data_IF_337229079777
#
_entry.id   IF_337229079777
#
_cell.length_a   1.000
_cell.length_b   1.000
_cell.length_c   1.000
_cell.angle_alpha   90.00
_cell.angle_beta   90.00
_cell.angle_gamma   90.00
#
_symmetry.space_group_name_H-M   'P 1'
#
loop_
_entity.id
_entity.type
_entity.pdbx_description
1 polymer ?
#
# COMPACT_ATOMS: atom_id res chain seq x y z
N UNK A 1 13.53 22.19 -57.63
CA UNK A 1 13.00 21.25 -56.36
C UNK A 1 11.59 21.87 -56.22
N UNK A 2 10.86 21.15 -56.20
CA UNK A 2 9.31 21.18 -56.14
C UNK A 2 8.89 21.74 -55.05
N UNK A 3 7.97 22.86 -54.72
CA UNK A 3 7.12 22.77 -54.30
C UNK A 3 6.40 21.97 -52.87
N UNK A 4 6.03 20.59 -53.88
CA UNK A 4 5.33 19.53 -53.25
C UNK A 4 6.34 18.83 -51.92
N UNK A 5 7.51 19.31 -51.87
CA UNK A 5 8.61 18.72 -50.96
C UNK A 5 8.20 19.42 -49.48
N UNK A 6 7.50 20.65 -49.57
CA UNK A 6 7.65 21.21 -48.18
C UNK A 6 6.32 20.92 -47.11
N UNK A 7 5.47 20.17 -48.03
CA UNK A 7 4.47 19.92 -46.58
C UNK A 7 4.05 17.90 -46.21
N UNK A 8 5.43 17.59 -46.46
CA UNK A 8 5.35 16.59 -46.00
C UNK A 8 6.80 16.34 -44.66
N UNK A 9 7.07 17.53 -44.17
CA UNK A 9 8.19 17.45 -43.39
C UNK A 9 7.87 18.17 -41.77
N UNK A 10 6.85 17.81 -41.50
CA UNK A 10 6.11 18.42 -39.83
C UNK A 10 5.20 17.03 -39.47
N UNK A 11 6.16 16.19 -39.14
CA UNK A 11 5.44 14.51 -38.06
C UNK A 11 6.91 14.59 -37.49
N UNK A 12 7.10 15.58 -36.80
CA UNK A 12 7.51 15.77 -34.78
C UNK A 12 6.89 14.55 -34.41
N UNK A 13 6.98 13.16 -34.37
CA UNK A 13 6.68 12.40 -33.17
C UNK A 13 6.89 12.96 -32.30
N UNK A 14 5.67 13.41 -31.67
CA UNK A 14 5.46 14.21 -30.20
C UNK A 14 6.28 12.83 -29.20
N UNK A 15 7.30 13.37 -28.78
CA UNK A 15 7.86 12.38 -27.62
C UNK A 15 6.64 11.50 -27.16
N UNK A 16 7.11 10.18 -27.17
CA UNK A 16 5.81 9.66 -26.21
C UNK A 16 6.44 9.90 -24.81
N UNK A 17 5.12 10.62 -24.21
CA UNK A 17 5.68 11.20 -23.36
C UNK A 17 5.16 9.33 -21.87
N UNK A 18 6.71 9.95 -21.09
CA UNK A 18 6.60 8.05 -20.67
C UNK A 18 4.99 7.95 -19.77
N UNK A 19 5.10 6.50 -19.69
CA UNK A 19 3.88 6.38 -19.70
C UNK A 19 3.90 6.53 -17.79
N UNK A 20 3.10 7.45 -17.74
CA UNK A 20 2.92 7.80 -16.33
C UNK A 20 2.71 6.81 -15.43
N UNK A 21 3.74 6.70 -14.12
CA UNK A 21 3.52 5.56 -13.09
C UNK A 21 3.07 5.78 -12.35
N UNK A 22 2.23 5.27 -11.57
CA UNK A 22 1.88 5.11 -10.00
C UNK A 22 2.81 5.44 -9.23
N UNK A 23 4.18 5.28 -9.33
CA UNK A 23 5.15 6.03 -8.68
C UNK A 23 5.70 7.39 -8.76
N UNK A 24 4.98 7.82 -9.91
CA UNK A 24 5.15 9.74 -9.85
C UNK A 24 4.04 10.57 -8.76
N UNK A 25 2.90 9.71 -8.57
CA UNK A 25 2.48 10.28 -7.73
C UNK A 25 2.69 10.03 -5.97
N UNK A 26 3.47 8.91 -5.89
CA UNK A 26 3.85 9.01 -4.65
C UNK A 26 5.42 10.30 -5.03
N UNK A 27 6.14 10.44 -5.34
CA UNK A 27 6.91 11.42 -5.58
C UNK A 27 6.21 12.73 -5.62
N UNK A 28 5.22 13.14 -6.08
CA UNK A 28 4.65 14.18 -5.99
C UNK A 28 4.80 15.29 -4.23
N UNK A 29 5.03 14.44 -3.54
CA UNK A 29 4.64 14.54 -2.16
C UNK A 29 6.34 14.69 -1.11
N UNK A 30 7.62 14.34 -2.09
CA UNK A 30 8.58 14.07 -1.51
C UNK A 30 9.15 15.17 -0.95
N UNK A 31 9.71 15.44 -0.23
CA UNK A 31 10.34 16.07 0.36
C UNK A 31 9.69 16.69 1.23
N UNK A 32 8.18 16.29 1.15
CA UNK A 32 6.87 17.11 2.49
C UNK A 32 7.02 16.66 3.63
N UNK A 33 6.42 17.29 4.55
CA UNK A 33 6.49 16.37 5.69
C UNK A 33 5.15 15.51 5.74
N UNK A 34 4.09 15.45 4.74
CA UNK A 34 3.66 14.46 4.37
C UNK A 34 3.78 13.57 3.74
N UNK A 35 5.20 13.64 3.05
CA UNK A 35 5.23 12.05 2.28
C UNK A 35 5.29 11.31 2.82
N UNK A 36 4.96 9.96 2.40
CA UNK A 36 4.33 8.42 2.75
C UNK A 36 5.61 8.34 3.58
N UNK A 37 6.44 7.98 3.37
CA UNK A 37 7.95 7.26 4.11
C UNK A 37 8.32 8.35 5.46
N UNK A 38 8.46 9.89 4.74
CA UNK A 38 8.27 10.10 6.47
C UNK A 38 7.05 10.03 7.16
N UNK A 39 5.72 10.31 7.17
CA UNK A 39 4.78 9.59 8.11
C UNK A 39 5.02 8.13 8.36
N UNK A 40 5.45 7.24 7.40
CA UNK A 40 5.73 5.91 8.23
C UNK A 40 6.79 6.19 8.83
N UNK A 41 8.14 6.83 9.18
CA UNK A 41 9.10 6.86 10.01
C UNK A 41 8.33 7.39 11.34
N UNK A 42 7.85 8.71 11.11
CA UNK A 42 7.00 9.45 12.25
C UNK A 42 5.80 8.49 13.18
N UNK A 43 5.23 7.35 12.16
CA UNK A 43 4.37 6.66 13.16
C UNK A 43 5.10 5.39 13.53
N UNK A 44 6.44 4.95 13.14
CA UNK A 44 7.04 4.05 13.57
C UNK A 44 7.54 4.48 15.13
N UNK A 45 8.02 5.83 14.83
CA UNK A 45 8.43 6.72 16.41
C UNK A 45 7.56 6.55 17.31
N UNK A 46 6.31 6.94 17.08
CA UNK A 46 4.89 6.85 17.75
C UNK A 46 4.76 5.58 18.44
N UNK A 47 4.96 4.21 17.73
CA UNK A 47 4.51 3.45 18.39
C UNK A 47 5.52 2.46 18.76
N UNK A 48 6.69 2.90 18.85
CA UNK A 48 7.86 3.08 19.65
C UNK A 48 7.77 3.62 21.26
N UNK A 49 6.93 4.64 20.80
CA UNK A 49 7.06 5.69 22.19
C UNK A 49 5.81 5.14 22.90
N UNK A 50 4.97 4.15 22.11
CA UNK A 50 3.65 3.85 23.15
C UNK A 50 3.94 2.62 23.85
N UNK A 51 4.88 1.53 23.41
CA UNK A 51 5.63 0.34 23.93
C UNK A 51 5.63 0.38 25.10
N UNK A 52 5.55 -0.17 26.09
CA UNK A 52 6.44 -0.50 27.39
C UNK A 52 7.48 -0.84 27.64
N UNK A 53 8.00 -1.90 26.56
CA UNK A 53 8.66 -3.19 26.76
C UNK A 53 9.17 -3.50 24.81
N UNK A 54 10.37 -3.53 24.63
CA UNK A 54 10.78 -4.68 23.40
C UNK A 54 9.74 -5.70 23.15
N UNK A 55 9.25 -6.24 23.65
CA UNK A 55 8.38 -7.47 23.36
C UNK A 55 7.14 -6.93 23.11
N UNK A 56 6.65 -6.29 23.50
CA UNK A 56 5.18 -5.54 23.85
C UNK A 56 5.05 -4.90 21.64
N UNK A 57 6.95 -3.97 21.77
CA UNK A 57 7.26 -3.36 20.68
C UNK A 57 7.00 -4.41 19.36
N UNK A 58 7.46 -5.85 19.62
CA UNK A 58 7.79 -6.77 18.54
C UNK A 58 6.21 -7.17 18.14
N UNK A 59 5.39 -7.54 19.03
CA UNK A 59 4.31 -8.19 19.08
C UNK A 59 3.78 -6.78 18.55
N UNK A 60 3.17 -5.28 18.61
CA UNK A 60 2.33 -4.30 17.72
C UNK A 60 3.17 -4.46 16.37
N UNK A 61 4.39 -4.81 16.01
CA UNK A 61 5.00 -4.49 14.77
C UNK A 61 4.21 -5.53 14.18
N UNK A 62 4.65 -6.78 14.30
CA UNK A 62 3.76 -8.15 14.39
C UNK A 62 2.08 -7.92 13.88
N UNK A 63 1.71 -7.53 14.84
CA UNK A 63 0.23 -7.08 14.17
C UNK A 63 -0.19 -5.91 13.27
N UNK A 64 0.79 -4.67 13.26
CA UNK A 64 0.74 -3.82 12.78
C UNK A 64 0.89 -4.10 11.06
N UNK A 65 1.66 -4.54 11.05
CA UNK A 65 2.31 -5.14 9.49
C UNK A 65 0.79 -6.35 8.97
N UNK A 66 0.48 -7.27 9.71
CA UNK A 66 -1.38 -7.60 9.19
C UNK A 66 -2.21 -7.15 8.59
N UNK A 67 -2.08 -6.04 10.09
CA UNK A 67 -3.58 -5.02 9.69
C UNK A 67 -3.23 -4.64 8.37
N UNK A 68 -2.03 -3.58 8.43
CA UNK A 68 -1.98 -2.72 7.26
C UNK A 68 -1.96 -3.60 5.97
N UNK A 69 -1.59 -4.48 6.22
CA UNK A 69 -1.00 -5.63 4.72
C UNK A 69 -2.81 -6.15 4.61
N UNK A 70 -3.91 -5.96 5.28
CA UNK A 70 -5.11 -6.50 4.92
C UNK A 70 -6.30 -5.47 4.75
N UNK A 71 -5.89 -4.15 5.15
CA UNK A 71 -6.00 -2.59 4.38
C UNK A 71 -6.24 -2.38 3.17
N UNK A 72 -4.22 -2.78 3.04
CA UNK A 72 -4.02 -2.47 1.53
C UNK A 72 -4.90 -3.23 0.44
N UNK A 73 -5.36 -4.34 1.05
CA UNK A 73 -6.14 -4.95 0.13
C UNK A 73 -7.38 -4.55 0.06
N UNK A 74 -8.07 -4.12 0.66
CA UNK A 74 -9.46 -3.09 0.80
C UNK A 74 -8.84 -2.34 -0.45
N UNK A 75 -8.19 -1.10 -0.32
CA UNK A 75 -7.57 -0.04 -0.98
C UNK A 75 -7.75 -0.43 -2.22
N UNK A 76 -7.01 -1.68 -2.71
CA UNK A 76 -6.37 -2.49 -3.88
C UNK A 76 -8.29 -2.13 -4.51
N UNK A 77 -9.10 -2.91 -3.98
CA UNK A 77 -10.27 -3.64 -4.18
C UNK A 77 -11.21 -2.10 -4.67
N UNK A 78 -10.91 -1.00 -3.65
CA UNK A 78 -11.68 0.16 -4.06
C UNK A 78 -11.13 0.73 -5.36
N UNK A 79 -9.38 1.13 -5.65
CA UNK A 79 -9.24 1.41 -6.75
C UNK A 79 -9.52 0.64 -8.15
N UNK A 80 -9.81 -0.39 -7.92
CA UNK A 80 -10.31 -1.47 -9.10
C UNK A 80 -11.55 -0.81 -9.12
N UNK A 81 -12.48 -0.80 -8.39
CA UNK A 81 -13.61 -0.56 -8.50
C UNK A 81 -13.79 1.17 -9.12
N UNK A 82 -12.98 1.88 -8.84
CA UNK A 82 -12.77 3.12 -8.87
C UNK A 82 -12.74 2.99 -10.87
N UNK A 83 -11.70 2.32 -11.27
CA UNK A 83 -11.61 1.84 -12.65
C UNK A 83 -13.01 1.92 -13.14
N UNK A 84 -13.46 0.80 -12.64
CA UNK A 84 -14.51 0.13 -13.54
C UNK A 84 -15.83 1.22 -13.60
N UNK A 85 -15.54 2.12 -12.35
CA UNK A 85 -17.21 2.75 -12.29
C UNK A 85 -16.52 4.10 -12.37
N UNK A 86 -15.65 4.89 -13.26
CA UNK A 86 -15.11 6.16 -13.19
C UNK A 86 -16.25 7.61 -13.07
N UNK A 87 -17.48 7.22 -13.67
CA UNK A 87 -18.42 7.85 -13.49
C UNK A 87 -18.95 8.40 -11.96
N UNK A 88 -18.60 7.08 -11.04
CA UNK A 88 -19.21 7.41 -9.47
C UNK A 88 -18.35 7.33 -8.69
N UNK A 89 -16.72 7.03 -9.19
CA UNK A 89 -15.56 7.52 -8.39
C UNK A 89 -15.40 8.40 -7.38
N UNK A 90 -15.90 9.08 -6.95
CA UNK A 90 -16.04 9.89 -5.72
C UNK A 90 -17.15 9.65 -4.85
N UNK A 91 -18.17 8.97 -5.49
CA UNK A 91 -19.86 8.13 -4.51
C UNK A 91 -19.17 7.19 -4.14
N UNK A 92 -17.95 6.47 -4.23
CA UNK A 92 -17.51 4.89 -4.33
C UNK A 92 -16.65 4.99 -3.27
N UNK A 93 -15.72 6.20 -2.74
CA UNK A 93 -14.67 6.54 -1.93
C UNK A 93 -15.03 7.14 -0.78
N UNK A 94 -16.48 8.31 -1.07
CA UNK A 94 -17.27 8.64 0.24
C UNK A 94 -17.88 7.16 0.84
N UNK A 95 -18.35 6.50 0.43
CA UNK A 95 -19.16 4.97 1.02
C UNK A 95 -17.87 4.44 1.53
N UNK A 96 -16.79 4.19 0.90
CA UNK A 96 -15.75 3.42 1.49
C UNK A 96 -15.07 4.05 2.58
N UNK A 97 -15.21 5.36 3.01
CA UNK A 97 -14.87 5.97 3.96
C UNK A 97 -16.02 5.97 5.22
N UNK A 98 -17.34 6.13 4.69
CA UNK A 98 -18.32 5.80 5.89
C UNK A 98 -18.55 4.51 6.18
N UNK A 99 -17.55 3.31 5.54
CA UNK A 99 -18.03 2.10 5.73
C UNK A 99 -16.79 1.67 6.56
N UNK A 100 -15.83 2.58 7.00
CA UNK A 100 -14.69 2.56 7.81
C UNK A 100 -15.03 1.63 9.17
N UNK A 101 -15.39 2.05 10.05
CA UNK A 101 -15.89 0.87 11.18
C UNK A 101 -16.07 -0.29 11.04
N UNK A 102 -17.61 -0.60 10.03
CA UNK A 102 -17.31 -2.16 9.88
C UNK A 102 -16.05 -2.66 9.37
N UNK A 103 -15.14 -2.09 8.08
CA UNK A 103 -14.23 -2.61 7.74
C UNK A 103 -13.26 -2.80 8.67
N UNK A 104 -12.76 -2.07 9.50
CA UNK A 104 -11.83 -2.13 10.54
C UNK A 104 -12.20 -3.09 11.67
N UNK A 105 -12.99 -3.36 12.27
CA UNK A 105 -13.63 -4.77 12.99
C UNK A 105 -13.21 -5.92 12.19
N UNK A 106 -13.90 -5.80 10.38
CA UNK A 106 -13.02 -6.85 9.94
C UNK A 106 -11.89 -7.50 9.77
N UNK A 107 -11.54 -6.09 9.28
CA UNK A 107 -9.61 -6.66 9.58
C UNK A 107 -8.98 -7.13 11.02
N UNK A 108 -9.59 -6.43 11.83
CA UNK A 108 -8.91 -6.95 13.23
C UNK A 108 -9.40 -8.44 14.02
N UNK A 109 -10.84 -8.73 13.47
CA UNK A 109 -10.86 -10.06 13.51
C UNK A 109 -9.83 -10.97 12.86
N UNK A 110 -9.71 -10.79 11.17
CA UNK A 110 -8.56 -11.68 10.73
C UNK A 110 -7.55 -11.52 10.95
N UNK A 111 -7.30 -10.07 11.47
CA UNK A 111 -5.21 -10.00 11.92
C UNK A 111 -5.13 -10.67 13.01
N UNK A 112 -6.17 -10.85 13.90
CA UNK A 112 -6.18 -11.90 14.91
C UNK A 112 -5.62 -13.66 14.71
N UNK A 113 -6.68 -13.58 13.83
CA UNK A 113 -6.73 -15.26 12.89
C UNK A 113 -5.23 -15.43 12.82
N UNK A 114 -4.83 -14.90 11.87
CA UNK A 114 -3.51 -15.17 11.42
C UNK A 114 -2.50 -14.73 12.40
N UNK A 115 -2.92 -13.96 13.25
CA UNK A 115 -1.35 -13.78 14.73
C UNK A 115 -1.84 -15.29 15.93
N UNK A 116 -2.51 -16.01 15.74
CA UNK A 116 -3.25 -17.01 16.30
C UNK A 116 -2.40 -17.77 15.70
N UNK A 117 -2.52 -17.80 14.14
CA UNK A 117 -2.03 -18.81 13.47
C UNK A 117 -0.28 -19.26 13.42
N UNK A 118 0.54 -17.66 13.39
CA UNK A 118 2.19 -17.50 13.59
C UNK A 118 2.46 -18.00 15.01
N UNK A 119 1.70 -17.31 15.73
CA UNK A 119 1.93 -17.59 17.30
C UNK A 119 1.85 -18.98 17.54
N UNK A 120 1.09 -20.18 17.26
CA UNK A 120 1.06 -21.65 17.11
C UNK A 120 1.51 -22.27 15.42
N UNK A 121 2.85 -21.59 15.47
CA UNK A 121 3.71 -22.04 14.72
C UNK A 121 2.95 -22.63 12.71
N UNK A 122 2.13 -22.24 12.71
CA UNK A 122 1.49 -22.46 11.24
C UNK A 122 0.62 -23.46 11.92
N UNK A 123 -0.01 -24.12 12.92
CA UNK A 123 -1.35 -25.01 13.61
C UNK A 123 -2.29 -23.98 13.38
N UNK A 124 -3.64 -24.53 13.00
CA UNK A 124 -4.48 -23.86 13.20
C UNK A 124 -5.80 -24.71 12.69
N UNK A 125 -6.59 -24.61 14.11
CA UNK A 125 -7.88 -25.72 14.62
C UNK A 125 -8.50 -25.77 13.69
N UNK A 126 -8.71 -24.67 12.30
CA UNK A 126 -9.76 -23.79 11.99
C UNK A 126 -10.61 -22.61 12.16
N UNK A 127 -10.42 -22.05 11.16
CA UNK A 127 -10.82 -20.42 11.04
C UNK A 127 -11.38 -19.98 9.91
N UNK A 128 -12.06 -18.82 9.84
CA UNK A 128 -12.70 -18.41 8.47
C UNK A 128 -11.50 -17.77 7.37
N UNK A 129 -10.09 -17.52 7.66
CA UNK A 129 -8.76 -17.22 7.08
C UNK A 129 -7.96 -18.44 6.88
N UNK A 130 -8.36 -20.05 6.88
CA UNK A 130 -7.32 -21.06 6.72
C UNK A 130 -7.12 -20.65 5.71
N UNK A 131 -7.44 -20.52 4.13
CA UNK A 131 -7.22 -20.64 2.70
C UNK A 131 -6.26 -19.34 2.89
N UNK A 132 -6.09 -18.27 3.48
CA UNK A 132 -5.36 -17.62 3.36
C UNK A 132 -3.77 -17.63 4.22
N UNK A 133 -3.91 -18.24 5.22
CA UNK A 133 -2.77 -18.47 5.92
C UNK A 133 -1.64 -18.60 5.67
N UNK A 134 -1.76 -19.27 4.01
CA UNK A 134 -0.10 -18.89 3.11
C UNK A 134 0.51 -17.86 3.33
N UNK A 135 -0.12 -16.88 3.16
CA UNK A 135 0.10 -15.18 2.99
C UNK A 135 1.30 -15.02 3.97
N UNK A 136 0.67 -15.28 4.86
CA UNK A 136 1.53 -14.90 6.29
C UNK A 136 2.29 -16.19 6.53
N UNK A 137 2.16 -17.52 6.48
CA UNK A 137 3.57 -18.20 6.99
C UNK A 137 4.90 -18.61 6.91
N UNK A 138 5.53 -17.23 5.95
CA UNK A 138 6.93 -17.06 5.80
C UNK A 138 7.41 -16.14 7.02
N UNK A 139 6.47 -15.34 7.85
CA UNK A 139 6.74 -14.26 8.99
C UNK A 139 7.06 -15.31 10.16
N UNK A 140 6.68 -16.36 9.81
CA UNK A 140 6.64 -17.77 11.31
C UNK A 140 8.15 -17.54 11.12
N UNK A 141 8.78 -17.87 10.93
CA UNK A 141 10.45 -17.90 11.19
C UNK A 141 10.99 -17.18 11.40
N UNK A 142 10.66 -15.50 11.39
CA UNK A 142 11.35 -14.46 11.62
C UNK A 142 10.83 -14.32 13.11
N UNK A 143 9.40 -14.62 13.38
CA UNK A 143 8.61 -14.32 14.72
C UNK A 143 9.50 -15.13 15.63
N UNK A 144 9.65 -16.23 15.46
CA UNK A 144 10.27 -17.42 16.26
C UNK A 144 11.98 -16.96 16.33
N UNK A 145 12.53 -16.09 15.63
CA UNK A 145 14.04 -15.87 15.71
C UNK A 145 13.62 -14.68 16.75
N UNK A 146 12.47 -14.22 17.00
CA UNK A 146 12.49 -12.75 17.45
C UNK A 146 13.54 -11.69 16.83
N UNK A 147 12.96 -11.74 15.23
CA UNK A 147 13.80 -10.78 14.61
C UNK A 147 13.18 -8.93 14.11
N UNK A 148 13.51 -8.54 15.50
CA UNK A 148 12.89 -6.98 15.30
C UNK A 148 13.24 -6.18 14.21
N UNK A 149 14.12 -6.17 13.72
CA UNK A 149 14.75 -5.37 12.48
C UNK A 149 14.35 -5.78 11.50
N UNK A 150 13.67 -7.15 11.21
CA UNK A 150 12.78 -7.46 9.90
C UNK A 150 11.47 -7.24 10.22
N UNK A 151 10.91 -7.13 11.36
CA UNK A 151 9.81 -6.41 11.54
C UNK A 151 9.42 -4.67 11.43
N UNK A 152 10.48 -4.29 11.94
CA UNK A 152 10.70 -3.03 11.46
C UNK A 152 10.30 -2.07 10.43
N UNK A 153 11.41 -3.23 9.81
CA UNK A 153 11.57 -2.95 8.33
C UNK A 153 10.08 -3.07 7.71
N UNK A 154 9.58 -4.27 8.20
CA UNK A 154 8.32 -4.85 7.20
C UNK A 154 7.31 -3.50 7.44
N UNK A 155 7.70 -3.30 8.93
CA UNK A 155 6.35 -2.13 9.75
C UNK A 155 6.35 -1.08 8.56
N UNK A 156 7.97 -0.21 8.17
CA UNK A 156 7.64 1.28 7.73
C UNK A 156 7.68 1.08 6.39
N UNK A 157 7.46 -0.33 5.94
CA UNK A 157 7.34 -0.77 3.94
C UNK A 157 5.86 -0.45 3.75
N UNK A 158 5.03 -1.64 5.08
CA UNK A 158 3.54 -1.62 5.13
C UNK A 158 3.04 -0.23 5.46
N UNK A 159 3.42 0.33 6.36
CA UNK A 159 2.89 2.04 6.71
C UNK A 159 2.98 2.78 5.52
N UNK A 160 4.46 3.31 5.09
CA UNK A 160 4.29 3.63 3.15
C UNK A 160 3.71 3.65 2.58
N UNK A 161 3.43 2.04 2.34
CA UNK A 161 2.07 1.75 1.24
C UNK A 161 1.19 2.06 1.72
N UNK A 162 0.78 1.41 3.10
CA UNK A 162 -0.85 2.24 3.53
C UNK A 162 -0.86 4.15 3.24
N UNK A 163 -0.12 4.68 3.37
CA UNK A 163 -0.15 6.36 3.49
C UNK A 163 0.09 6.92 1.85
N UNK A 164 0.55 5.99 0.65
CA UNK A 164 0.38 6.15 -0.63
C UNK A 164 -0.48 5.75 -1.45
N UNK A 165 -1.52 4.65 -0.78
CA UNK A 165 -2.43 4.21 -1.05
C UNK A 165 -3.66 5.12 -0.48
N UNK A 166 -3.58 6.12 0.72
CA UNK A 166 -4.68 7.18 1.15
C UNK A 166 -4.49 8.22 -0.02
N UNK A 167 -3.17 8.66 -0.10
CA UNK A 167 -2.73 9.71 -0.78
C UNK A 167 -3.56 9.71 -2.71
N UNK A 168 -3.20 8.54 -2.67
CA UNK A 168 -3.87 8.54 -4.02
C UNK A 168 -5.40 7.86 -3.97
N UNK A 169 -5.98 7.94 -2.82
CA UNK A 169 -7.09 7.34 -3.11
C UNK A 169 -8.43 8.70 -2.75
N UNK A 170 -7.44 9.99 -1.69
CA UNK A 170 -8.16 11.27 -0.89
C UNK A 170 -7.89 12.21 -1.66
N UNK A 171 -6.74 12.55 -2.41
CA UNK A 171 -6.15 13.34 -2.89
C UNK A 171 -5.95 13.45 -4.64
N UNK A 172 -5.35 12.34 -4.98
CA UNK A 172 -5.04 12.18 -6.05
C UNK A 172 -6.52 12.26 -7.13
N UNK A 173 -7.09 11.08 -7.56
CA UNK A 173 -8.35 10.52 -7.58
C UNK A 173 -8.84 11.92 -7.59
N UNK A 174 -9.12 12.84 -6.45
CA UNK A 174 -10.56 13.56 -6.95
C UNK A 174 -10.02 15.31 -7.42
N UNK A 175 -8.45 14.95 -7.27
CA UNK A 175 -7.57 16.35 -7.74
C UNK A 175 -7.86 15.94 -9.36
N UNK A 176 -7.60 14.83 -10.09
CA UNK A 176 -6.88 14.55 -11.21
C UNK A 176 -7.66 13.34 -12.11
N UNK A 177 -8.42 13.35 -13.13
CA UNK A 177 -9.02 11.71 -13.93
C UNK A 177 -7.70 11.01 -14.77
N UNK A 178 -6.78 11.50 -14.87
CA UNK A 178 -5.56 11.04 -15.55
C UNK A 178 -5.05 10.22 -14.98
N UNK A 179 -4.86 9.10 -13.56
CA UNK A 179 -4.75 8.16 -12.95
C UNK A 179 -5.14 7.00 -13.02
N UNK A 180 -6.95 7.11 -13.16
CA UNK A 180 -7.97 6.40 -13.29
C UNK A 180 -7.07 5.12 -14.20
N UNK A 181 -6.58 5.47 -15.51
CA UNK A 181 -6.22 4.16 -16.09
C UNK A 181 -5.38 3.15 -16.07
N UNK A 182 -4.58 3.62 -14.73
CA UNK A 182 -3.19 2.89 -14.35
C UNK A 182 -3.58 2.02 -12.93
N UNK A 183 -5.35 2.55 -12.96
CA UNK A 183 -5.52 1.81 -11.24
C UNK A 183 -6.11 0.42 -11.94
N UNK A 184 -5.28 -0.72 -12.16
CA UNK A 184 -5.20 -1.86 -12.27
C UNK A 184 -4.55 -2.91 -11.43
N UNK A 185 -4.37 -4.09 -11.32
CA UNK A 185 -3.97 -4.83 -10.38
C UNK A 185 -2.17 -5.33 -10.77
N UNK A 186 -2.13 -5.09 -12.01
CA UNK A 186 -0.71 -5.03 -12.48
C UNK A 186 -0.24 -4.06 -12.17
N UNK A 187 -1.00 -2.43 -11.81
CA UNK A 187 0.04 -1.08 -11.78
C UNK A 187 0.48 -1.15 -10.15
N UNK A 188 -1.21 -1.54 -9.60
CA UNK A 188 -1.02 -1.41 -7.90
C UNK A 188 0.16 -2.00 -7.54
N UNK A 189 -0.40 -3.72 -7.60
CA UNK A 189 1.14 -4.48 -7.47
C UNK A 189 2.36 -3.83 -7.52
N UNK A 190 2.72 -3.39 -8.81
CA UNK A 190 4.02 -2.69 -9.48
C UNK A 190 4.31 -1.54 -8.54
N UNK A 191 3.44 -1.03 -7.70
CA UNK A 191 3.35 0.28 -7.42
C UNK A 191 3.79 0.00 -5.69
N UNK A 192 3.03 -0.84 -5.17
CA UNK A 192 3.44 -1.73 -3.79
C UNK A 192 4.23 -1.93 -3.69
N UNK A 193 5.20 -2.99 -4.39
CA UNK A 193 6.61 -3.21 -4.68
C UNK A 193 7.73 -1.92 -4.95
N UNK A 194 7.22 -1.11 -5.84
CA UNK A 194 7.91 0.02 -5.73
C UNK A 194 8.23 0.82 -4.70
N UNK A 195 7.15 1.29 -3.83
CA UNK A 195 7.05 1.69 -2.37
C UNK A 195 7.65 0.92 -1.59
N UNK A 196 7.96 -0.32 -1.25
CA UNK A 196 8.04 -0.95 -0.72
C UNK A 196 9.66 -1.28 -0.79
N UNK A 197 10.60 -1.49 -1.78
CA UNK A 197 11.56 -1.28 -2.25
C UNK A 197 12.33 0.16 -1.79
N UNK A 198 11.43 1.27 -2.19
CA UNK A 198 11.87 2.61 -1.90
C UNK A 198 11.87 2.57 -0.30
N UNK A 199 11.40 2.24 0.35
CA UNK A 199 11.17 2.29 1.65
C UNK A 199 12.31 1.68 2.38
N UNK A 200 12.61 0.31 2.16
CA UNK A 200 13.83 -0.97 2.53
C UNK A 200 15.29 -0.36 2.01
N UNK A 201 15.54 0.39 0.78
CA UNK A 201 16.35 0.65 0.58
C UNK A 201 17.03 2.31 0.93
N UNK A 202 16.13 2.70 1.87
CA UNK A 202 15.87 4.07 3.06
C UNK A 202 16.11 4.02 3.86
N UNK A 203 15.63 2.79 4.45
CA UNK A 203 16.25 2.23 6.12
C UNK A 203 17.28 1.40 6.40
N UNK A 204 18.23 1.49 5.35
CA UNK A 204 19.17 0.70 5.29
C UNK A 204 20.42 1.80 5.50
#
# INVERSE_FOLDING_TARGET
>A
MSMIERFFKDSKASPESEPVSLANYFHDLEGSPDFPFTLALKAYDNLKASASSQEELFYFLMEDCIFTSLYATFYEELLIAVKENNDVAIPLIDRFADDSDERERMIAEQTQHHLSFIENKGLCPGCPCCENHQDVAELIQFWQRGDIDFFTNLYIGMQTIQFSMEHLIYDVIPSTNNVIDLLNHKSILAFRQYIFDYAEEKSL
#
